data_IF_358921355723
#
_entry.id   IF_358921355723
#
_cell.length_a   1.000
_cell.length_b   1.000
_cell.length_c   1.000
_cell.angle_alpha   90.00
_cell.angle_beta   90.00
_cell.angle_gamma   90.00
#
_symmetry.space_group_name_H-M   'P 1'
#
loop_
_entity.id
_entity.type
_entity.pdbx_description
1 polymer ?
#
# COMPACT_ATOMS: atom_id res chain seq x y z
N UNK A 1 4.91 16.39 27.85
CA UNK A 1 3.66 16.14 27.40
C UNK A 1 3.56 14.62 26.81
N UNK A 2 2.30 14.39 27.59
CA UNK A 2 1.98 12.48 27.78
C UNK A 2 1.58 12.74 25.80
N UNK A 3 2.22 12.08 24.89
CA UNK A 3 2.11 11.58 23.80
C UNK A 3 1.10 10.48 24.49
N UNK A 4 -0.13 11.22 23.79
CA UNK A 4 -1.09 9.87 23.38
C UNK A 4 -1.35 9.02 21.85
N UNK A 5 -0.80 8.54 22.47
CA UNK A 5 -0.66 7.11 21.01
C UNK A 5 -2.09 6.97 20.62
N UNK A 6 -2.14 8.23 19.50
CA UNK A 6 -3.69 8.29 18.62
C UNK A 6 -2.78 7.32 17.38
N UNK A 7 -3.82 5.91 17.66
CA UNK A 7 -3.83 4.99 16.59
C UNK A 7 -3.25 5.33 15.16
N UNK A 8 -2.25 5.64 14.46
CA UNK A 8 -1.92 6.46 13.72
C UNK A 8 -1.80 5.24 12.19
N UNK A 9 -2.31 5.20 11.32
CA UNK A 9 -2.40 4.17 10.27
C UNK A 9 -1.10 3.71 10.11
N UNK A 10 -0.64 2.65 9.86
CA UNK A 10 0.78 2.46 9.78
C UNK A 10 0.96 2.90 8.14
N UNK A 11 2.56 2.87 8.54
CA UNK A 11 3.13 3.74 7.25
C UNK A 11 3.13 3.31 6.24
N UNK A 12 3.63 3.01 4.70
CA UNK A 12 3.74 2.29 4.15
C UNK A 12 4.40 1.31 3.53
N UNK A 13 5.85 1.18 4.24
CA UNK A 13 6.77 0.50 4.53
C UNK A 13 6.25 -0.95 5.83
N UNK A 14 5.54 -0.30 6.74
CA UNK A 14 4.66 -1.48 7.45
C UNK A 14 3.56 -2.17 7.07
N UNK A 15 3.09 -1.76 5.85
CA UNK A 15 1.54 -1.91 5.97
C UNK A 15 2.39 -3.00 4.18
N UNK A 16 3.55 -3.46 3.51
CA UNK A 16 3.90 -3.77 2.39
C UNK A 16 4.74 -5.02 3.60
N UNK A 17 5.32 -4.66 4.30
CA UNK A 17 6.09 -5.66 5.37
C UNK A 17 4.86 -6.57 6.04
N UNK A 18 3.83 -6.16 6.49
CA UNK A 18 2.76 -6.71 6.91
C UNK A 18 1.91 -7.92 5.92
N UNK A 19 1.97 -7.38 4.31
CA UNK A 19 1.32 -7.93 3.23
C UNK A 19 2.24 -9.08 2.95
N UNK A 20 3.86 -9.18 2.50
CA UNK A 20 4.59 -10.18 2.59
C UNK A 20 4.50 -10.71 3.59
N UNK A 21 4.52 -10.79 4.49
CA UNK A 21 4.31 -11.89 5.75
C UNK A 21 3.02 -12.62 5.78
N UNK A 22 1.61 -12.08 5.39
CA UNK A 22 0.38 -12.87 4.91
C UNK A 22 0.51 -13.47 3.96
N UNK A 23 1.27 -13.37 2.87
CA UNK A 23 1.61 -14.13 1.47
C UNK A 23 2.27 -15.04 1.89
N UNK A 24 3.38 -14.94 2.57
CA UNK A 24 4.26 -15.89 3.21
C UNK A 24 3.73 -17.18 3.88
N UNK A 25 2.56 -16.45 5.22
CA UNK A 25 1.81 -17.58 5.68
C UNK A 25 0.87 -18.15 4.96
N UNK A 26 0.40 -17.55 4.23
CA UNK A 26 -0.75 -18.08 3.23
C UNK A 26 -0.21 -19.28 2.42
N UNK A 27 1.11 -19.16 1.81
CA UNK A 27 1.96 -19.76 0.61
C UNK A 27 2.75 -20.93 1.91
N UNK A 28 2.63 -21.08 2.98
CA UNK A 28 2.93 -22.50 3.57
C UNK A 28 1.78 -23.23 3.95
N UNK A 29 0.80 -23.27 3.33
CA UNK A 29 -0.56 -24.01 3.21
C UNK A 29 -1.00 -24.57 4.39
N UNK A 30 -0.69 -24.16 5.85
CA UNK A 30 -0.77 -25.44 7.29
C UNK A 30 -1.93 -23.94 8.27
N UNK A 31 -2.04 -23.61 7.33
CA UNK A 31 -3.21 -22.32 8.10
C UNK A 31 -4.58 -23.05 7.97
N UNK A 32 -5.49 -22.80 9.18
CA UNK A 32 -6.67 -23.29 9.49
C UNK A 32 -7.53 -22.46 8.40
N UNK A 33 -8.52 -23.08 8.45
CA UNK A 33 -9.69 -22.01 7.53
C UNK A 33 -10.25 -20.89 8.10
N UNK A 34 -10.12 -20.91 8.82
CA UNK A 34 -10.85 -19.63 9.74
C UNK A 34 -9.13 -18.71 9.37
N UNK A 35 -8.26 -18.92 9.89
CA UNK A 35 -6.84 -18.12 10.05
C UNK A 35 -7.03 -17.62 8.50
N UNK A 36 -7.02 -18.55 7.62
CA UNK A 36 -6.55 -18.20 6.26
C UNK A 36 -7.69 -16.89 5.79
N UNK A 37 -8.48 -17.16 6.30
CA UNK A 37 -9.65 -16.44 5.89
C UNK A 37 -9.72 -14.75 6.41
N UNK A 38 -8.73 -14.78 7.52
CA UNK A 38 -8.77 -13.34 8.44
C UNK A 38 -7.66 -12.81 7.73
N UNK A 39 -6.29 -13.98 7.31
CA UNK A 39 -5.43 -13.02 6.69
C UNK A 39 -5.70 -12.91 5.25
N UNK A 40 -6.47 -13.30 4.80
CA UNK A 40 -7.19 -12.76 3.01
C UNK A 40 -7.38 -11.30 3.50
N UNK A 41 -8.73 -11.00 3.97
CA UNK A 41 -9.29 -10.01 4.59
C UNK A 41 -8.30 -8.88 4.76
N UNK A 42 -7.24 -9.32 5.82
CA UNK A 42 -6.51 -8.37 6.36
C UNK A 42 -5.60 -8.05 5.07
N UNK A 43 -4.73 -8.80 3.98
CA UNK A 43 -4.64 -8.82 2.99
C UNK A 43 -4.94 -7.94 2.04
N UNK A 44 -6.50 -8.29 2.10
CA UNK A 44 -7.35 -7.21 0.72
C UNK A 44 -7.29 -5.52 1.24
N UNK A 45 -7.37 -5.07 2.85
CA UNK A 45 -7.15 -3.96 3.60
C UNK A 45 -6.19 -3.41 3.29
N UNK A 46 -5.01 -4.21 3.22
CA UNK A 46 -3.32 -3.92 3.28
C UNK A 46 -3.07 -3.15 2.14
N UNK A 47 -3.28 -4.16 0.98
CA UNK A 47 -3.42 -3.64 -0.70
C UNK A 47 -4.11 -2.70 -0.72
N UNK A 48 -5.38 -2.41 0.33
CA UNK A 48 -6.13 -1.00 -0.66
C UNK A 48 -5.68 0.12 0.03
N UNK A 49 -4.95 -0.13 1.53
CA UNK A 49 -4.17 1.15 1.98
C UNK A 49 -2.74 1.23 1.62
N UNK A 50 -2.40 0.08 0.85
CA UNK A 50 -0.82 0.80 -0.17
C UNK A 50 -1.02 1.28 -1.39
N UNK A 51 -2.13 0.85 -2.23
CA UNK A 51 -2.39 1.68 -3.39
C UNK A 51 -2.61 3.35 -2.86
N UNK A 52 -3.81 3.47 -1.73
CA UNK A 52 -4.29 4.92 -1.68
C UNK A 52 -2.78 5.82 -1.50
N UNK A 53 -1.79 5.18 -0.37
CA UNK A 53 -0.82 5.55 -0.08
C UNK A 53 0.31 6.52 -1.51
N UNK A 54 -0.08 5.37 -2.07
CA UNK A 54 1.01 5.76 -3.67
C UNK A 54 -0.26 6.65 -4.61
N UNK A 55 -1.04 6.38 -4.68
CA UNK A 55 -2.13 7.83 -5.48
C UNK A 55 -1.57 9.26 -4.53
N UNK A 56 -1.96 8.89 -3.39
CA UNK A 56 -1.79 10.32 -2.41
C UNK A 56 -0.06 11.11 -2.98
N UNK A 57 0.68 9.94 -2.69
CA UNK A 57 2.16 10.45 -3.16
C UNK A 57 2.57 10.71 -4.71
N UNK A 58 2.01 9.94 -4.95
CA UNK A 58 1.56 10.87 -7.18
C UNK A 58 1.04 12.05 -7.14
N UNK A 59 -0.14 12.10 -6.49
CA UNK A 59 -0.64 13.75 -6.72
C UNK A 59 0.17 14.79 -5.65
N UNK A 60 0.99 14.27 -4.79
CA UNK A 60 1.67 15.29 -4.17
C UNK A 60 3.14 15.66 -5.05
N UNK A 61 3.38 14.64 -5.42
CA UNK A 61 4.72 14.57 -6.25
C UNK A 61 3.96 15.48 -8.17
N UNK A 62 3.10 15.46 -8.44
CA UNK A 62 2.16 16.51 -9.70
C UNK A 62 2.20 17.50 -9.11
N UNK A 63 1.72 18.09 -8.32
CA UNK A 63 1.63 19.28 -7.69
C UNK A 63 2.81 20.14 -7.25
N UNK A 64 3.78 19.76 -6.83
CA UNK A 64 5.11 20.07 -6.43
C UNK A 64 6.19 20.18 -7.93
N UNK A 65 5.99 19.06 -8.31
CA UNK A 65 6.09 19.77 -10.37
C UNK A 65 5.49 20.73 -10.92
N UNK A 66 4.34 20.68 -11.09
CA UNK A 66 3.50 21.66 -11.37
C UNK A 66 3.87 23.17 -10.65
N UNK A 67 4.16 23.19 -9.50
CA UNK A 67 4.36 24.41 -9.10
C UNK A 67 5.51 24.69 -9.27
N UNK A 68 6.71 23.86 -9.67
CA UNK A 68 8.13 24.14 -9.89
C UNK A 68 8.48 24.35 -11.84
N UNK A 69 7.39 24.69 -12.35
CA UNK A 69 7.27 24.81 -13.42
C UNK A 69 8.50 23.83 -15.02
N UNK A 70 8.78 22.94 -13.97
CA UNK A 70 8.88 22.10 -14.90
C UNK A 70 8.57 20.08 -15.12
N UNK A 71 7.95 20.51 -16.64
CA UNK A 71 7.23 18.75 -16.42
C UNK A 71 5.99 18.88 -16.61
N UNK A 72 5.23 17.94 -17.55
CA UNK A 72 4.31 17.55 -17.50
C UNK A 72 4.44 15.98 -17.08
N UNK A 73 3.92 15.61 -16.24
CA UNK A 73 3.52 13.90 -15.87
C UNK A 73 3.12 13.49 -17.27
N UNK A 74 3.75 12.39 -18.12
CA UNK A 74 3.32 11.71 -18.70
C UNK A 74 2.98 10.74 -18.11
N UNK A 75 1.41 10.03 -18.45
CA UNK A 75 0.63 9.05 -17.79
C UNK A 75 1.98 7.53 -17.82
N UNK A 76 1.82 6.70 -16.99
CA UNK A 76 3.09 5.44 -17.70
C UNK A 76 1.74 4.82 -18.50
N UNK A 77 1.93 4.68 -19.81
CA UNK A 77 1.53 3.61 -20.20
C UNK A 77 2.61 2.34 -20.57
N UNK A 78 1.91 1.41 -19.42
CA UNK A 78 2.47 -0.01 -19.12
C UNK A 78 2.13 -0.94 -20.19
N UNK A 79 2.71 -0.24 -21.34
CA UNK A 79 2.36 -1.26 -22.70
C UNK A 79 1.78 -2.54 -22.03
N UNK A 80 0.83 -2.93 -22.22
CA UNK A 80 -0.28 -4.60 -22.31
C UNK A 80 0.28 -4.41 -24.18
N UNK A 81 1.67 -5.47 -24.05
CA UNK A 81 1.86 -6.24 -25.29
C UNK A 81 1.39 -7.46 -24.82
N UNK A 82 0.56 -7.59 -25.70
CA UNK A 82 -0.25 -9.00 -25.98
C UNK A 82 -0.03 -10.60 -25.25
#
# INVERSE_FOLDING_TARGET
MSDKATAASPSFEQTISELETIVNEMEQGDLPLHEALKKFERGIELSRLSQKALVEAEQKVRILTEQNGEAALQDFAADNED
#
